data_IF_306305809639
#
_entry.id   IF_306305809639
#
_cell.length_a   1.000
_cell.length_b   1.000
_cell.length_c   1.000
_cell.angle_alpha   90.00
_cell.angle_beta   90.00
_cell.angle_gamma   90.00
#
_symmetry.space_group_name_H-M   'P 1'
#
loop_
_entity.id
_entity.type
_entity.pdbx_description
1 polymer ?
#
# COMPACT_ATOMS: atom_id res chain seq x y z
N UNK A 1 -2.67 13.02 -2.37
CA UNK A 1 -1.24 13.43 -1.19
C UNK A 1 -0.70 12.09 -0.90
N UNK A 2 0.76 11.86 -0.74
CA UNK A 2 1.24 11.01 -0.66
C UNK A 2 1.12 11.21 1.32
N UNK A 3 0.78 9.80 2.23
CA UNK A 3 0.71 9.71 3.53
C UNK A 3 2.10 9.06 4.06
N UNK A 4 2.99 9.12 5.07
CA UNK A 4 3.90 9.21 5.76
C UNK A 4 3.29 8.60 6.38
N UNK A 5 3.84 7.07 6.96
CA UNK A 5 3.87 5.83 7.63
C UNK A 5 4.64 5.83 8.88
N UNK A 6 4.42 5.62 9.66
CA UNK A 6 6.01 4.81 10.68
C UNK A 6 5.61 3.54 11.78
N UNK A 7 6.60 2.69 10.83
CA UNK A 7 6.17 1.23 11.21
C UNK A 7 6.08 0.88 12.87
N UNK A 8 5.50 0.25 13.11
CA UNK A 8 5.94 -0.13 14.59
C UNK A 8 6.82 -1.54 14.66
N UNK A 9 7.01 -2.22 15.58
CA UNK A 9 8.03 -3.44 15.62
C UNK A 9 7.20 -4.86 15.40
N UNK A 10 7.37 -5.70 14.18
CA UNK A 10 5.88 -6.51 13.79
C UNK A 10 5.60 -5.99 12.66
N UNK A 11 5.17 -5.06 12.29
CA UNK A 11 4.41 -4.56 10.96
C UNK A 11 4.89 -5.25 9.77
N UNK A 12 3.71 -5.26 9.36
CA UNK A 12 3.90 -6.18 8.06
C UNK A 12 3.38 -5.05 6.63
N UNK A 13 4.18 -4.95 5.78
CA UNK A 13 3.65 -4.19 5.05
C UNK A 13 1.92 -4.44 4.00
N UNK A 14 1.78 -6.09 3.95
CA UNK A 14 0.48 -6.10 3.27
C UNK A 14 -0.49 -5.68 4.45
N UNK A 15 0.05 -5.89 5.75
CA UNK A 15 -1.67 -5.23 6.53
C UNK A 15 -1.64 -3.62 6.48
N UNK A 16 -0.23 -3.08 6.63
CA UNK A 16 -0.47 -1.51 6.23
C UNK A 16 -1.64 -1.39 5.14
N UNK A 17 -1.00 -2.10 3.97
CA UNK A 17 -1.68 -1.39 2.61
C UNK A 17 -2.67 -1.89 2.91
N UNK A 18 -3.60 -3.01 3.92
CA UNK A 18 -4.92 -3.47 3.65
C UNK A 18 -5.42 -2.37 4.99
N UNK A 19 -4.88 -1.70 5.87
CA UNK A 19 -5.19 -0.93 6.77
C UNK A 19 -5.49 0.11 6.26
N UNK A 20 -4.59 0.55 5.30
CA UNK A 20 -4.53 2.22 4.48
C UNK A 20 -5.12 2.48 3.30
N UNK A 21 -5.09 1.03 2.41
CA UNK A 21 -5.82 1.22 1.46
C UNK A 21 -7.41 0.28 0.96
N UNK A 22 -7.48 -0.75 2.03
CA UNK A 22 -8.28 -1.83 1.66
C UNK A 22 -8.10 -2.35 1.01
N UNK A 23 -6.59 -2.93 0.53
CA UNK A 23 -6.32 -3.78 -0.29
C UNK A 23 -5.17 -3.34 -0.88
N UNK A 24 -4.26 -5.07 -1.25
CA UNK A 24 -3.23 -5.38 -0.93
C UNK A 24 -2.51 -5.07 -2.36
N UNK A 25 -3.52 -4.56 -3.68
CA UNK A 25 -2.68 -4.65 -4.63
C UNK A 25 -1.77 -3.34 -4.94
N UNK A 26 -1.70 -2.16 -3.75
CA UNK A 26 -0.73 -1.19 -3.70
C UNK A 26 0.73 -1.34 -3.16
N UNK A 27 0.82 -2.59 -2.53
CA UNK A 27 1.78 -3.00 -2.23
C UNK A 27 3.47 -2.90 -2.58
N UNK A 28 3.20 -3.23 -4.24
CA UNK A 28 4.35 -3.10 -5.34
C UNK A 28 4.48 -1.31 -5.43
N UNK A 29 3.32 -0.59 -5.47
CA UNK A 29 3.61 0.38 -5.75
C UNK A 29 4.42 1.31 -4.51
N UNK A 30 4.18 0.87 -3.44
CA UNK A 30 4.65 1.52 -2.39
C UNK A 30 6.32 0.90 -1.99
N UNK A 31 6.88 -0.61 -2.49
CA UNK A 31 7.76 -0.83 -2.54
C UNK A 31 8.98 -0.03 -3.83
N UNK A 32 8.19 0.18 -5.01
CA UNK A 32 8.27 1.10 -5.92
C UNK A 32 8.60 2.51 -5.81
N UNK A 33 7.80 3.02 -4.65
CA UNK A 33 8.16 4.16 -3.99
C UNK A 33 8.96 4.63 -2.90
N UNK A 34 9.27 3.25 -2.10
CA UNK A 34 10.23 3.10 -1.11
C UNK A 34 10.95 2.27 -1.63
N UNK A 35 12.65 2.50 -2.65
CA UNK A 35 13.77 1.73 -2.90
C UNK A 35 14.59 1.12 -1.80
N UNK A 36 14.87 0.08 -1.07
CA UNK A 36 15.32 -0.63 0.07
C UNK A 36 14.47 -1.07 1.03
N UNK A 37 12.95 -1.14 0.68
CA UNK A 37 12.11 -1.22 1.57
C UNK A 37 11.64 -2.77 1.46
N UNK A 38 11.92 -3.16 0.10
CA UNK A 38 12.06 -4.87 -0.18
C UNK A 38 13.17 -5.79 0.46
N UNK A 39 14.30 -5.28 1.05
CA UNK A 39 15.47 -5.34 1.40
C UNK A 39 15.33 -5.55 2.36
N UNK A 40 14.57 -5.35 3.24
CA UNK A 40 14.21 -4.89 4.94
C UNK A 40 13.25 -6.75 5.05
N UNK A 41 12.66 -6.93 4.10
CA UNK A 41 12.18 -8.47 4.44
C UNK A 41 10.59 -8.06 4.86
N UNK A 42 9.83 -8.95 5.42
CA UNK A 42 8.33 -8.84 5.32
C UNK A 42 8.11 -8.64 6.23
N UNK A 43 8.78 -8.15 7.29
CA UNK A 43 8.25 -7.89 9.09
C UNK A 43 8.94 -6.11 8.78
N UNK A 44 8.64 -5.36 9.10
CA UNK A 44 9.13 -4.25 9.11
C UNK A 44 9.72 -3.88 10.18
N UNK A 45 10.88 -2.99 10.46
CA UNK A 45 11.49 -2.75 12.14
C UNK A 45 10.67 -1.90 12.50
N UNK A 46 10.56 -1.35 13.77
CA UNK A 46 10.14 -0.35 14.47
C UNK A 46 10.72 1.07 13.96
N UNK A 47 10.18 2.09 13.72
CA UNK A 47 10.36 3.54 13.93
C UNK A 47 10.48 3.97 12.16
N UNK A 48 10.74 3.06 11.44
CA UNK A 48 10.87 2.92 9.82
C UNK A 48 9.76 4.01 9.18
N UNK A 49 10.08 4.89 8.35
CA UNK A 49 9.17 5.62 7.64
C UNK A 49 8.79 5.08 6.52
N UNK A 50 8.05 4.80 5.77
CA UNK A 50 7.41 4.75 4.59
C UNK A 50 6.67 5.63 3.88
N UNK A 51 6.88 5.77 2.85
CA UNK A 51 5.71 6.57 1.85
C UNK A 51 4.99 6.09 1.36
N UNK A 52 3.53 6.05 1.46
CA UNK A 52 2.24 5.36 0.99
C UNK A 52 2.15 6.21 0.00
N UNK A 53 2.07 5.45 -1.30
CA UNK A 53 1.51 6.74 -2.63
C UNK A 53 -0.07 7.06 -2.65
N UNK A 54 -0.39 8.14 -2.99
CA UNK A 54 -2.22 7.98 -3.00
C UNK A 54 -2.41 6.57 -3.88
N UNK A 55 -3.46 5.65 -3.40
CA UNK A 55 -3.90 5.10 -4.22
C UNK A 55 -4.46 5.68 -5.41
N UNK A 56 -4.55 5.34 -6.39
CA UNK A 56 -5.07 5.65 -8.01
C UNK A 56 -6.58 5.36 -7.80
N UNK A 57 -7.78 6.71 -7.72
CA UNK A 57 -9.06 6.53 -7.11
C UNK A 57 -9.48 5.03 -7.99
N UNK A 58 -9.59 3.99 -7.76
CA UNK A 58 -11.03 3.25 -7.98
C UNK A 58 -11.91 3.92 -9.18
N UNK A 59 -11.50 3.81 -10.90
CA UNK A 59 -12.33 4.59 -11.50
C UNK A 59 -13.27 3.17 -11.48
N UNK A 60 -14.79 3.61 -10.28
CA UNK A 60 -15.48 2.55 -10.84
C UNK A 60 -15.93 1.99 -12.23
N UNK A 61 -15.07 1.30 -13.14
CA UNK A 61 -15.95 0.62 -14.08
C UNK A 61 -17.36 0.68 -14.19
N UNK A 62 -17.90 1.66 -14.69
CA UNK A 62 -18.88 1.47 -15.47
C UNK A 62 -19.50 0.68 -16.16
N UNK A 63 -20.56 0.58 -15.21
CA UNK A 63 -21.12 -1.27 -14.47
C UNK A 63 -21.89 -1.16 -16.77
N UNK A 64 -21.17 -2.03 -17.31
CA UNK A 64 -22.20 -2.53 -18.41
C UNK A 64 -22.93 -3.17 -18.33
N UNK A 65 -24.05 -2.98 -18.21
CA UNK A 65 -25.32 -3.94 -18.34
C UNK A 65 -25.15 -4.53 -20.18
N UNK A 66 -24.75 -6.23 -19.37
CA UNK A 66 -24.26 -6.60 -20.45
C UNK A 66 -25.91 -7.31 -21.34
N UNK A 67 -26.91 -7.00 -21.27
CA UNK A 67 -28.41 -7.90 -21.39
C UNK A 67 -29.58 -6.30 -20.89
N UNK A 68 -30.44 -6.09 -21.95
CA UNK A 68 -31.97 -5.99 -21.48
C UNK A 68 -32.77 -6.99 -21.58
#
# INVERSE_FOLDING_TARGET
MAASYRTKAGDVLDDVCLRHYGRNDMVLAVLAANKGLAAVGAVLPAGLLVMLPAAPAVVAAATVRLWD
#
